data_IF_730967463371
#
_entry.id   IF_730967463371
#
_cell.length_a   1.000
_cell.length_b   1.000
_cell.length_c   1.000
_cell.angle_alpha   90.00
_cell.angle_beta   90.00
_cell.angle_gamma   90.00
#
_symmetry.space_group_name_H-M   'P 1'
#
loop_
_entity.id
_entity.type
_entity.pdbx_description
1 polymer ?
#
# COMPACT_ATOMS: atom_id res chain seq x y z
N UNK A 1 -7.84 -16.56 -13.29
CA UNK A 1 -6.50 -17.41 -12.62
C UNK A 1 -5.19 -17.09 -13.41
N UNK A 2 -4.44 -16.00 -12.88
CA UNK A 2 -3.29 -15.39 -13.72
C UNK A 2 -2.26 -16.29 -13.60
N UNK A 3 -1.36 -16.97 -14.58
CA UNK A 3 0.05 -18.02 -14.23
C UNK A 3 0.80 -16.20 -14.66
N UNK A 4 2.11 -16.58 -13.75
CA UNK A 4 3.19 -15.58 -13.61
C UNK A 4 4.02 -15.93 -13.35
N UNK A 5 5.32 -15.76 -14.39
CA UNK A 5 6.49 -15.89 -14.31
C UNK A 5 7.23 -15.81 -12.95
N UNK A 6 8.39 -16.37 -12.96
CA UNK A 6 9.20 -16.15 -11.71
C UNK A 6 10.18 -14.70 -11.18
N UNK A 7 10.13 -14.11 -12.52
CA UNK A 7 10.19 -13.12 -12.42
C UNK A 7 9.26 -12.03 -12.32
N UNK A 8 8.08 -12.48 -12.43
CA UNK A 8 6.48 -11.57 -12.41
C UNK A 8 6.47 -11.65 -11.37
N UNK A 9 6.45 -12.36 -10.64
CA UNK A 9 6.31 -12.90 -8.57
C UNK A 9 7.20 -12.57 -7.46
N UNK A 10 8.60 -12.45 -8.57
CA UNK A 10 9.30 -11.61 -7.64
C UNK A 10 8.97 -10.14 -7.30
N UNK A 11 8.65 -9.56 -8.63
CA UNK A 11 8.19 -8.15 -8.89
C UNK A 11 7.24 -7.80 -8.15
N UNK A 12 6.34 -8.77 -8.41
CA UNK A 12 4.95 -8.53 -7.44
C UNK A 12 5.13 -8.43 -5.91
N UNK A 13 5.95 -9.71 -5.62
CA UNK A 13 6.04 -9.52 -4.10
C UNK A 13 7.02 -7.87 -3.68
N UNK A 14 7.84 -7.87 -3.96
CA UNK A 14 8.99 -5.99 -3.74
C UNK A 14 7.45 -5.31 -3.81
N UNK A 15 6.71 -4.72 -5.24
CA UNK A 15 6.09 -4.03 -4.78
C UNK A 15 4.68 -4.51 -3.44
N UNK A 16 4.30 -5.63 -3.33
CA UNK A 16 3.58 -5.56 -1.95
C UNK A 16 4.19 -5.23 -1.09
N UNK A 17 5.89 -5.61 -0.88
CA UNK A 17 6.27 -4.67 0.45
C UNK A 17 5.88 -3.31 0.71
N UNK A 18 6.52 -2.55 -0.67
CA UNK A 18 6.33 -1.04 -0.15
C UNK A 18 5.47 -0.10 -0.35
N UNK A 19 3.60 -1.42 -0.90
CA UNK A 19 2.92 -0.46 -0.68
C UNK A 19 3.06 -1.02 0.90
N UNK A 20 2.93 -2.28 1.45
CA UNK A 20 3.03 -2.06 3.12
C UNK A 20 3.33 -1.11 3.72
N UNK A 21 4.43 -0.98 3.58
CA UNK A 21 5.48 0.16 4.16
C UNK A 21 4.77 1.35 4.04
N UNK A 22 4.32 1.78 2.91
CA UNK A 22 3.89 3.00 2.69
C UNK A 22 2.06 3.43 3.70
N UNK A 23 1.71 2.11 3.62
CA UNK A 23 0.60 2.17 4.19
C UNK A 23 1.22 2.48 5.82
N UNK A 24 1.91 1.98 6.05
CA UNK A 24 2.33 2.23 7.55
C UNK A 24 2.87 3.51 7.90
N UNK A 25 4.05 4.01 6.87
CA UNK A 25 4.17 5.27 7.17
C UNK A 25 3.53 6.32 7.10
N UNK A 26 1.99 6.02 6.26
CA UNK A 26 1.42 6.98 6.29
C UNK A 26 0.23 7.11 7.37
N UNK A 27 0.00 5.90 7.84
CA UNK A 27 -0.70 5.88 8.86
C UNK A 27 0.12 6.53 10.34
N UNK A 28 0.78 5.99 10.37
CA UNK A 28 2.34 6.93 11.51
C UNK A 28 2.06 8.59 11.27
N UNK A 29 2.37 8.80 9.73
CA UNK A 29 2.04 10.51 10.02
C UNK A 29 1.27 10.52 10.45
N UNK A 30 -0.39 10.33 10.04
CA UNK A 30 -1.22 10.81 10.70
C UNK A 30 -1.50 10.52 11.64
N UNK A 31 -1.25 10.28 12.54
CA UNK A 31 -1.22 9.99 14.07
C UNK A 31 -0.69 11.16 14.44
N UNK A 32 0.45 11.71 13.86
CA UNK A 32 1.25 12.74 14.76
C UNK A 32 0.71 14.20 13.65
N UNK A 33 0.01 14.08 13.03
CA UNK A 33 -0.25 15.33 12.68
C UNK A 33 -1.45 15.55 13.40
N UNK A 34 -1.20 17.00 13.48
CA UNK A 34 -2.02 18.29 14.71
C UNK A 34 -3.13 18.56 13.99
N UNK A 35 -2.79 19.09 12.79
CA UNK A 35 -3.72 19.84 11.85
C UNK A 35 -5.07 18.40 11.41
N UNK A 36 -6.14 18.72 11.26
CA UNK A 36 -6.93 17.96 11.02
C UNK A 36 -6.97 17.64 9.50
N UNK A 37 -6.86 18.82 8.65
CA UNK A 37 -6.77 18.69 7.42
C UNK A 37 -5.30 17.58 6.75
N UNK A 38 -4.32 18.29 7.47
CA UNK A 38 -3.38 17.39 6.76
C UNK A 38 -3.57 15.71 7.65
N UNK A 39 -4.09 15.61 8.69
CA UNK A 39 -4.39 14.15 9.18
C UNK A 39 -5.60 13.35 7.91
N UNK A 40 -6.47 14.21 7.83
CA UNK A 40 -7.39 13.59 6.78
C UNK A 40 -6.52 13.20 5.71
N UNK A 41 -5.42 14.38 4.96
CA UNK A 41 -5.24 13.75 3.59
C UNK A 41 -4.17 12.55 3.88
N UNK A 42 -3.45 12.76 5.12
CA UNK A 42 -2.60 11.47 5.16
C UNK A 42 -3.51 9.89 5.41
N UNK A 43 -4.46 10.32 6.08
CA UNK A 43 -4.98 8.90 5.99
C UNK A 43 -5.82 8.63 4.61
N UNK A 44 -6.26 9.33 3.91
CA UNK A 44 -6.57 8.98 2.43
C UNK A 44 -5.60 8.53 1.45
N UNK A 45 -4.55 9.04 2.05
CA UNK A 45 -3.20 8.57 1.32
C UNK A 45 -2.66 7.29 1.44
N UNK A 46 -2.89 6.90 3.18
CA UNK A 46 -2.94 5.57 3.44
C UNK A 46 -3.90 4.72 2.63
N UNK A 47 -4.36 4.74 3.01
CA UNK A 47 -6.15 3.75 2.10
C UNK A 47 -5.68 3.51 0.72
N UNK A 48 -5.34 4.65 -0.08
CA UNK A 48 -4.98 4.43 -1.34
C UNK A 48 -4.05 3.17 -1.50
N UNK A 49 -2.65 3.60 -1.15
CA UNK A 49 -1.56 2.66 -0.78
C UNK A 49 -2.57 1.28 -0.19
N UNK A 50 -3.43 1.36 0.87
CA UNK A 50 -3.90 -0.19 1.24
C UNK A 50 -4.72 -0.78 -0.46
N UNK A 51 -5.19 0.25 -1.18
CA UNK A 51 -5.87 -0.07 -2.19
C UNK A 51 -5.27 -1.08 -3.21
N UNK A 52 -4.39 -0.08 -3.54
CA UNK A 52 -2.92 -0.99 -4.02
C UNK A 52 -2.32 -2.09 -4.12
N UNK A 53 -1.87 -2.16 -2.52
CA UNK A 53 -1.83 -3.40 -1.92
C UNK A 53 -2.76 -4.49 -2.50
N UNK A 54 -4.01 -4.34 -2.05
CA UNK A 54 -5.07 -5.54 -2.41
C UNK A 54 -5.05 -5.74 -3.66
N UNK A 55 -5.25 -4.96 -4.82
CA UNK A 55 -4.92 -5.06 -5.72
C UNK A 55 -3.71 -5.69 -6.66
N UNK A 56 -2.86 -5.82 -6.12
CA UNK A 56 -1.53 -6.73 -6.36
C UNK A 56 -1.52 -7.94 -5.60
N UNK A 57 -2.40 -8.04 -4.27
CA UNK A 57 -2.35 -9.21 -3.50
C UNK A 57 -3.50 -10.38 -4.65
N UNK A 58 -4.36 -9.72 -4.66
CA UNK A 58 -5.60 -9.98 -5.51
C UNK A 58 -4.72 -11.01 -7.10
N UNK A 59 -3.78 -10.48 -7.36
CA UNK A 59 -3.00 -11.36 -8.58
C UNK A 59 -2.16 -12.39 -8.20
N UNK A 60 -2.32 -12.68 -6.95
CA UNK A 60 -1.58 -14.00 -6.59
C UNK A 60 -2.56 -15.37 -6.55
N UNK A 61 -3.79 -14.84 -6.31
CA UNK A 61 -4.98 -16.22 -6.48
C UNK A 61 -5.51 -15.96 -7.67
#
# INVERSE_FOLDING_TARGET
MTVLTEKELSTLKDLLSSEELLVKKFKMLAEQAEKPELKNQLESIAKKHQGHFNELYSKLS
#
